data_IF_382181391129
#
_entry.id   IF_382181391129
#
_cell.length_a   1.000
_cell.length_b   1.000
_cell.length_c   1.000
_cell.angle_alpha   90.00
_cell.angle_beta   90.00
_cell.angle_gamma   90.00
#
_symmetry.space_group_name_H-M   'P 1'
#
loop_
_entity.id
_entity.type
_entity.pdbx_description
1 polymer ?
#
# COMPACT_ATOMS: atom_id res chain seq x y z
N UNK A 1 20.81 -21.40 17.00
CA UNK A 1 19.99 -21.41 15.40
C UNK A 1 18.58 -20.83 16.11
N UNK A 2 17.82 -21.11 17.07
CA UNK A 2 16.22 -19.52 17.77
C UNK A 2 16.78 -18.39 17.59
N UNK A 3 18.12 -18.18 18.61
CA UNK A 3 18.44 -16.53 18.36
C UNK A 3 18.82 -15.97 17.14
N UNK A 4 19.45 -16.79 16.14
CA UNK A 4 19.86 -16.29 15.19
C UNK A 4 18.38 -15.87 14.05
N UNK A 5 17.56 -16.87 14.19
CA UNK A 5 16.06 -17.00 13.91
C UNK A 5 15.16 -15.23 14.24
N UNK A 6 15.44 -15.18 15.36
CA UNK A 6 15.10 -14.08 16.34
C UNK A 6 15.50 -12.83 15.77
N UNK A 7 16.72 -12.68 15.75
CA UNK A 7 17.31 -11.74 14.83
C UNK A 7 17.04 -11.28 13.51
N UNK A 8 17.01 -12.29 12.76
CA UNK A 8 16.51 -12.58 11.28
C UNK A 8 15.42 -11.38 10.91
N UNK A 9 14.68 -12.23 11.85
CA UNK A 9 13.08 -11.43 12.27
C UNK A 9 12.47 -10.48 12.09
N UNK A 10 13.31 -10.29 13.08
CA UNK A 10 13.56 -8.46 13.46
C UNK A 10 13.99 -7.66 12.31
N UNK A 11 15.54 -8.33 12.24
CA UNK A 11 15.94 -7.10 10.88
C UNK A 11 14.94 -7.18 9.70
N UNK A 12 14.02 -8.32 9.56
CA UNK A 12 13.07 -7.92 7.90
C UNK A 12 11.74 -7.21 8.68
N UNK A 13 11.69 -7.44 9.81
CA UNK A 13 10.40 -6.10 10.24
C UNK A 13 10.68 -4.76 10.70
N UNK A 14 11.97 -4.70 10.99
CA UNK A 14 12.86 -3.00 11.09
C UNK A 14 13.02 -2.73 9.24
N UNK A 15 13.57 -3.65 8.36
CA UNK A 15 13.84 -3.41 6.93
C UNK A 15 12.04 -3.08 6.28
N UNK A 16 11.11 -3.64 6.57
CA UNK A 16 9.76 -3.28 6.13
C UNK A 16 9.23 -2.05 6.50
N UNK A 17 9.69 -2.04 7.96
CA UNK A 17 9.08 -0.60 8.63
C UNK A 17 9.73 0.36 7.68
N UNK A 18 10.99 0.36 7.92
CA UNK A 18 11.95 1.43 7.13
C UNK A 18 11.26 1.96 5.29
N UNK A 19 10.86 0.91 4.89
CA UNK A 19 10.62 0.90 3.48
C UNK A 19 9.23 1.63 3.62
N UNK A 20 8.13 0.85 4.01
CA UNK A 20 6.81 1.13 4.61
C UNK A 20 6.61 3.00 4.99
N UNK A 21 7.61 3.33 5.87
CA UNK A 21 7.54 4.46 6.28
C UNK A 21 8.42 5.64 5.39
N UNK A 22 9.37 5.04 4.52
CA UNK A 22 9.77 5.65 3.50
C UNK A 22 9.06 5.93 2.47
N UNK A 23 8.33 5.16 2.09
CA UNK A 23 6.85 5.40 0.51
C UNK A 23 5.91 6.46 1.69
N UNK A 24 5.69 6.24 2.81
CA UNK A 24 4.88 6.73 2.81
C UNK A 24 5.07 8.35 2.83
N UNK A 25 6.14 8.67 3.33
CA UNK A 25 6.83 10.22 3.76
C UNK A 25 6.92 10.33 2.30
N UNK A 26 7.16 9.62 1.31
CA UNK A 26 7.33 10.03 -0.27
C UNK A 26 5.99 10.45 -0.56
N UNK A 27 4.65 10.00 -0.05
CA UNK A 27 3.36 9.68 -0.76
C UNK A 27 2.86 11.30 0.52
N UNK A 28 2.75 11.38 1.56
CA UNK A 28 2.23 12.10 2.52
C UNK A 28 2.53 13.66 3.06
N UNK A 29 4.20 13.37 3.46
CA UNK A 29 5.04 13.99 3.73
C UNK A 29 5.87 15.23 3.00
N UNK A 30 5.96 14.26 2.10
CA UNK A 30 7.03 15.47 0.96
C UNK A 30 5.41 16.50 0.26
N UNK A 31 4.99 16.04 -0.08
CA UNK A 31 3.76 16.89 -0.78
C UNK A 31 3.40 17.98 0.06
N UNK A 32 2.98 17.59 1.60
CA UNK A 32 2.66 18.89 2.77
C UNK A 32 4.01 19.63 3.04
N UNK A 33 4.85 19.52 2.60
CA UNK A 33 6.23 19.95 2.86
C UNK A 33 6.91 20.67 1.57
N UNK A 34 6.18 20.29 0.07
CA UNK A 34 6.21 21.48 -0.61
C UNK A 34 5.04 22.07 -1.03
N UNK A 35 4.30 22.51 -0.67
CA UNK A 35 3.02 23.26 -0.30
C UNK A 35 1.75 22.35 -1.22
N UNK A 36 1.89 21.29 -1.79
CA UNK A 36 1.18 20.66 -2.45
C UNK A 36 0.30 19.67 -1.10
N UNK A 37 -1.06 19.82 -1.68
CA UNK A 37 -2.10 19.17 -0.94
C UNK A 37 -1.71 17.46 -1.73
N UNK A 38 -1.76 16.61 -0.74
CA UNK A 38 -1.74 14.89 -1.24
C UNK A 38 -3.13 14.35 -1.38
N UNK A 39 -4.24 14.58 -1.46
CA UNK A 39 -5.50 14.54 -1.83
C UNK A 39 -5.83 14.43 -2.98
N UNK A 40 -4.83 15.65 -4.01
CA UNK A 40 -4.62 15.63 -5.40
C UNK A 40 -4.18 14.60 -6.02
N UNK A 41 -3.07 13.86 -5.10
CA UNK A 41 -2.61 12.26 -6.07
C UNK A 41 -3.85 11.43 -6.16
N UNK A 42 -5.34 11.17 -5.13
CA UNK A 42 -6.07 10.45 -5.30
C UNK A 42 -7.61 11.00 -5.68
N UNK A 43 -7.49 12.23 -6.62
CA UNK A 43 -8.76 12.59 -6.77
C UNK A 43 -9.40 12.71 -8.23
N UNK A 44 -7.84 11.54 -9.50
CA UNK A 44 -8.30 11.58 -10.08
C UNK A 44 -8.84 12.28 -11.34
N UNK A 45 -9.28 11.84 -11.78
CA UNK A 45 -10.23 13.09 -13.34
C UNK A 45 -10.83 14.19 -13.12
N UNK A 46 -12.02 14.16 -12.03
CA UNK A 46 -12.68 14.65 -12.02
C UNK A 46 -12.35 15.76 -10.39
N UNK A 47 -11.44 16.87 -10.41
CA UNK A 47 -10.76 17.47 -9.40
C UNK A 47 -12.48 18.52 -9.36
N UNK A 48 -13.34 17.98 -8.62
CA UNK A 48 -14.17 19.20 -8.14
C UNK A 48 -13.80 19.81 -6.58
N UNK A 49 -13.77 20.32 -6.18
CA UNK A 49 -13.24 21.10 -4.73
C UNK A 49 -14.06 19.85 -3.51
N UNK A 50 -15.55 20.33 -3.77
CA UNK A 50 -16.49 19.02 -2.86
C UNK A 50 -15.57 17.46 -3.12
N UNK A 51 -15.18 16.79 -3.79
CA UNK A 51 -14.27 15.69 -4.05
C UNK A 51 -12.95 15.72 -3.61
N UNK A 52 -12.23 17.01 -3.29
CA UNK A 52 -10.86 16.79 -2.42
C UNK A 52 -10.94 17.16 -1.09
N UNK A 53 -11.94 17.60 -0.82
CA UNK A 53 -12.34 17.85 1.07
C UNK A 53 -12.60 16.16 1.71
N UNK A 54 -14.02 15.98 0.45
CA UNK A 54 -13.77 14.40 0.68
C UNK A 54 -12.95 13.31 1.12
N UNK A 55 -11.60 13.58 0.00
CA UNK A 55 -10.62 13.15 -0.24
C UNK A 55 -10.05 13.04 1.32
N UNK A 56 -9.29 14.48 1.62
CA UNK A 56 -9.03 14.75 3.06
C UNK A 56 -9.49 14.03 3.85
N UNK A 57 -11.03 14.44 4.39
CA UNK A 57 -11.81 13.39 5.17
C UNK A 57 -11.57 11.91 5.32
N UNK A 58 -11.47 11.55 4.55
CA UNK A 58 -11.30 9.97 4.26
C UNK A 58 -9.97 9.61 4.45
N UNK A 59 -9.31 10.10 4.23
CA UNK A 59 -7.24 9.75 4.25
C UNK A 59 -6.77 10.59 5.39
N UNK A 60 -7.69 11.31 6.13
CA UNK A 60 -7.60 11.95 8.05
C UNK A 60 -6.28 12.35 7.72
N UNK A 61 -6.00 13.54 5.96
CA UNK A 61 -5.01 14.22 6.01
C UNK A 61 -4.86 15.30 6.80
N UNK A 62 -5.88 15.51 7.72
CA UNK A 62 -5.83 16.72 8.58
C UNK A 62 -5.46 16.26 10.36
N UNK A 63 -4.98 15.06 10.40
CA UNK A 63 -4.40 14.75 11.51
C UNK A 63 -3.10 14.75 11.41
N UNK A 64 -2.15 14.55 12.76
CA UNK A 64 -0.71 14.64 12.81
C UNK A 64 -0.31 13.29 11.85
N UNK A 65 1.04 13.71 11.47
CA UNK A 65 1.64 12.47 10.58
C UNK A 65 1.91 11.15 11.38
N UNK A 66 2.16 11.41 12.74
CA UNK A 66 2.35 10.19 13.50
C UNK A 66 0.78 9.31 13.56
N UNK A 67 -0.36 9.70 13.58
CA UNK A 67 -1.10 10.14 13.72
C UNK A 67 -2.31 8.77 12.21
N UNK A 68 -1.61 9.42 11.71
CA UNK A 68 -1.95 9.21 10.00
C UNK A 68 -1.29 7.85 9.70
N UNK A 69 0.45 7.58 9.99
CA UNK A 69 1.11 6.92 9.90
C UNK A 69 0.74 5.44 10.44
N UNK A 70 -0.14 5.67 12.08
CA UNK A 70 0.13 4.83 12.86
C UNK A 70 -1.68 4.39 12.29
N UNK A 71 -2.63 5.09 11.75
CA UNK A 71 -3.91 4.61 10.67
C UNK A 71 -3.73 3.47 9.76
N UNK A 72 -2.70 3.57 9.20
CA UNK A 72 -2.31 3.19 7.86
C UNK A 72 -1.32 1.72 8.04
N UNK A 73 -0.62 1.98 9.40
CA UNK A 73 -0.01 0.50 9.96
C UNK A 73 -1.25 -0.12 10.38
N UNK A 74 -1.79 0.39 11.33
CA UNK A 74 -2.86 -0.77 11.82
C UNK A 74 -4.16 -1.30 11.17
N UNK A 75 -4.30 -0.27 10.05
CA UNK A 75 -5.18 -0.90 8.76
C UNK A 75 -4.95 -2.37 8.12
N UNK A 76 -3.34 -2.69 8.18
CA UNK A 76 -3.04 -4.18 7.66
C UNK A 76 -3.54 -5.05 8.63
N UNK A 77 -3.47 -5.28 10.11
CA UNK A 77 -3.75 -5.87 10.83
C UNK A 77 -5.20 -6.32 11.51
N UNK A 78 -5.99 -4.69 11.57
CA UNK A 78 -6.88 -4.82 12.00
C UNK A 78 -8.35 -4.55 10.91
N UNK A 79 -7.41 -4.07 9.69
CA UNK A 79 -8.84 -3.55 8.64
C UNK A 79 -8.53 -1.81 9.03
N UNK A 80 -9.39 -1.43 8.12
CA UNK A 80 -9.54 -0.06 8.12
C UNK A 80 -11.19 0.48 7.37
N UNK A 81 -12.19 1.32 8.29
CA UNK A 81 -13.11 1.92 7.10
C UNK A 81 -12.64 2.84 6.43
N UNK A 82 -12.99 3.42 5.13
CA UNK A 82 -12.91 4.19 4.18
C UNK A 82 -14.06 4.92 4.61
N UNK A 83 -14.39 6.49 4.44
CA UNK A 83 -16.26 6.81 4.81
C UNK A 83 -15.90 8.08 3.43
N UNK A 84 -16.63 7.53 2.90
CA UNK A 84 -16.92 8.30 1.25
C UNK A 84 -18.55 9.28 1.60
N UNK A 85 -18.44 10.23 2.69
CA UNK A 85 -19.48 11.33 2.66
C UNK A 85 -20.74 10.01 3.19
N UNK A 86 -21.67 9.40 2.90
CA UNK A 86 -22.59 8.89 3.30
C UNK A 86 -22.48 7.41 3.17
N UNK A 87 -21.20 6.95 2.43
CA UNK A 87 -20.89 5.60 2.38
C UNK A 87 -19.64 4.89 2.64
N UNK A 88 -19.96 4.01 3.92
CA UNK A 88 -18.95 3.32 4.34
C UNK A 88 -18.02 2.45 3.72
N UNK A 89 -17.09 2.27 3.21
CA UNK A 89 -16.39 1.31 2.48
C UNK A 89 -15.67 0.46 3.66
N UNK A 90 -15.86 -0.73 4.10
CA UNK A 90 -15.12 -1.47 4.91
C UNK A 90 -13.46 -2.76 4.06
N UNK A 91 -12.55 -1.95 5.10
CA UNK A 91 -11.40 -3.03 4.63
C UNK A 91 -11.36 -3.71 5.34
N UNK A 92 -11.67 -5.00 5.05
CA UNK A 92 -11.24 -6.52 6.13
C UNK A 92 -9.81 -6.68 6.14
N UNK A 93 -9.01 -6.71 7.51
CA UNK A 93 -7.95 -7.20 7.43
C UNK A 93 -7.23 -8.51 6.29
N UNK A 94 -6.12 -8.68 5.60
CA UNK A 94 -5.63 -7.50 5.69
C UNK A 94 -5.76 -6.56 4.81
N UNK A 95 -6.02 -5.61 5.52
CA UNK A 95 -6.27 -4.21 4.45
C UNK A 95 -4.86 -3.63 3.77
N UNK A 96 -4.44 -4.11 2.84
CA UNK A 96 -3.70 -3.64 1.72
C UNK A 96 -3.53 -2.18 1.31
N UNK A 97 -4.82 -1.48 1.55
CA UNK A 97 -5.27 0.01 0.70
C UNK A 97 -6.47 0.32 0.00
N UNK A 98 -7.16 0.86 -0.63
CA UNK A 98 -7.93 1.14 -1.13
C UNK A 98 -8.27 1.75 -2.63
N UNK A 99 -8.46 1.36 -3.61
CA UNK A 99 -8.00 2.00 -4.81
C UNK A 99 -9.32 2.95 -5.27
N UNK A 100 -8.47 4.01 -5.64
CA UNK A 100 -9.30 5.52 -6.00
C UNK A 100 -9.64 5.72 -6.37
N UNK A 101 -9.15 4.84 -7.77
CA UNK A 101 -9.63 4.80 -9.02
C UNK A 101 -10.86 3.52 -9.61
N UNK A 102 -10.97 2.20 -8.93
CA UNK A 102 -12.12 1.13 -9.16
C UNK A 102 -12.92 1.18 -7.33
N UNK A 103 -12.44 2.04 -7.13
CA UNK A 103 -13.62 1.99 -5.91
C UNK A 103 -13.56 0.59 -4.64
N UNK A 104 -12.37 -0.31 -5.10
CA UNK A 104 -12.20 -1.33 -4.64
C UNK A 104 -11.05 -1.76 -3.81
N UNK A 105 -10.98 -2.81 -2.80
CA UNK A 105 -10.73 -3.03 -1.51
C UNK A 105 -9.35 -3.51 -2.59
N UNK A 106 -7.63 -3.46 -2.66
CA UNK A 106 -6.49 -4.14 -3.33
C UNK A 106 -6.33 -5.60 -3.15
N UNK A 107 -6.81 -5.87 -1.67
CA UNK A 107 -6.27 -7.08 -1.70
C UNK A 107 -6.95 -8.77 -2.59
N UNK A 108 -8.55 -8.01 -2.90
CA UNK A 108 -8.99 -9.66 -3.63
C UNK A 108 -8.32 -8.99 -5.38
N UNK A 109 -7.94 -8.01 -5.68
CA UNK A 109 -6.93 -7.84 -6.68
C UNK A 109 -5.46 -8.53 -6.92
N UNK A 110 -4.92 -8.43 -5.71
CA UNK A 110 -3.66 -8.77 -5.69
C UNK A 110 -3.56 -10.58 -5.86
N UNK A 111 -5.04 -10.75 -5.06
CA UNK A 111 -5.31 -12.29 -5.49
C UNK A 111 -5.45 -12.40 -6.52
N UNK A 112 -6.14 -12.22 -6.99
CA UNK A 112 -6.69 -12.44 -8.55
C UNK A 112 -5.56 -12.54 -9.41
N UNK A 113 -4.36 -11.46 -9.47
CA UNK A 113 -3.41 -11.25 -10.17
C UNK A 113 -1.84 -12.42 -9.82
N UNK A 114 -2.45 -13.23 -8.86
CA UNK A 114 -1.25 -13.76 -8.10
C UNK A 114 -0.89 -14.95 -8.99
N UNK A 115 -1.89 -15.64 -9.17
CA UNK A 115 -1.69 -17.01 -10.45
C UNK A 115 -1.34 -16.73 -11.71
N UNK A 116 -1.28 -15.55 -12.29
CA UNK A 116 -0.73 -15.58 -13.19
C UNK A 116 0.68 -15.20 -13.60
N UNK A 117 0.91 -14.20 -12.73
CA UNK A 117 2.14 -13.79 -12.37
C UNK A 117 3.70 -14.64 -11.76
N UNK A 118 2.72 -15.91 -11.25
CA UNK A 118 3.27 -17.21 -10.37
C UNK A 118 3.83 -18.09 -11.93
N UNK A 119 2.96 -17.90 -12.77
CA UNK A 119 2.82 -18.87 -13.58
C UNK A 119 4.15 -18.37 -14.86
N UNK A 120 4.26 -16.51 -14.97
CA UNK A 120 4.99 -16.02 -15.06
C UNK A 120 6.68 -16.31 -15.05
N UNK A 121 7.01 -16.20 -14.02
CA UNK A 121 7.78 -16.03 -13.04
C UNK A 121 8.01 -17.66 -12.95
N UNK A 122 7.58 -18.54 -13.42
CA UNK A 122 7.87 -20.11 -13.26
C UNK A 122 8.28 -20.34 -14.65
N UNK A 123 7.77 -19.87 -15.72
CA UNK A 123 7.96 -19.42 -17.09
C UNK A 123 9.45 -19.26 -17.36
N UNK A 124 9.56 -17.89 -16.58
CA UNK A 124 11.12 -17.23 -16.81
C UNK A 124 12.27 -18.13 -16.16
N UNK A 125 11.93 -18.61 -15.16
CA UNK A 125 12.78 -19.27 -14.34
C UNK A 125 13.37 -20.76 -15.26
N UNK A 126 12.36 -21.25 -15.96
CA UNK A 126 12.44 -22.32 -16.27
C UNK A 126 13.39 -21.82 -17.83
N UNK A 127 13.04 -20.90 -18.52
CA UNK A 127 14.00 -20.46 -19.67
C UNK A 127 15.24 -20.18 -19.39
N UNK A 128 15.20 -19.65 -17.90
CA UNK A 128 16.59 -18.47 -17.17
C UNK A 128 17.37 -20.08 -16.91
N UNK A 129 17.04 -20.96 -16.52
CA UNK A 129 17.60 -22.26 -15.87
C UNK A 129 18.33 -23.31 -17.51
N UNK A 130 17.52 -23.23 -18.35
CA UNK A 130 18.13 -23.54 -19.63
C UNK A 130 18.85 -23.50 -19.97
N UNK A 131 18.77 -21.76 -20.44
CA UNK A 131 19.55 -20.87 -20.84
C UNK A 131 20.99 -21.07 -20.52
N UNK A 132 20.48 -20.81 -18.91
CA UNK A 132 22.10 -20.55 -18.29
C UNK A 132 22.88 -21.74 -18.01
N UNK A 133 21.91 -23.31 -18.09
CA UNK A 133 22.87 -24.37 -18.27
C UNK A 133 23.51 -24.69 -19.67
N UNK A 134 22.74 -24.46 -20.54
CA UNK A 134 23.39 -24.46 -21.85
C UNK A 134 24.60 -24.13 -22.16
N UNK A 135 24.84 -22.79 -21.80
CA UNK A 135 26.30 -21.75 -21.94
C UNK A 135 26.88 -21.60 -21.35
N UNK A 136 26.80 -22.42 -20.38
CA UNK A 136 28.28 -22.48 -19.19
C UNK A 136 29.06 -23.62 -18.90
#
# INVERSE_FOLDING_TARGET
>A
MLAYLIRRLFAVVVMLLVVTLTTFAIFFVIPKWAGADPALLFVGKQADPAAIEGIRQKLSLGDPVLVQFWHFVQGLFVGRDYANGTDVTHCPAPCFGYSFRTEQAVWPQLTDAMPVTLSLAAGACLLWLVGGITTG
#
